data_IF_090466370356
#
_entry.id   IF_090466370356
#
_cell.length_a   1.000
_cell.length_b   1.000
_cell.length_c   1.000
_cell.angle_alpha   90.00
_cell.angle_beta   90.00
_cell.angle_gamma   90.00
#
_symmetry.space_group_name_H-M   'P 1'
#
loop_
_entity.id
_entity.type
_entity.pdbx_description
1 polymer ?
#
# COMPACT_ATOMS: atom_id res chain seq x y z
N UNK A 1 -3.99 -12.75 18.97
CA UNK A 1 -4.56 -12.93 17.44
C UNK A 1 -4.64 -11.44 16.84
N UNK A 2 -4.07 -11.10 16.37
CA UNK A 2 -3.88 -9.77 15.68
C UNK A 2 -2.94 -9.30 14.95
N UNK A 3 -2.32 -9.75 13.83
CA UNK A 3 -0.98 -8.99 12.95
C UNK A 3 -1.14 -7.90 13.09
N UNK A 4 -0.40 -7.04 13.08
CA UNK A 4 0.28 -5.90 13.06
C UNK A 4 -0.84 -5.00 11.95
N UNK A 5 -1.97 -5.22 11.40
CA UNK A 5 -2.73 -4.83 10.15
C UNK A 5 -4.01 -4.50 11.31
N UNK A 6 -3.80 -4.81 12.53
CA UNK A 6 -4.60 -3.95 13.27
C UNK A 6 -4.86 -2.74 13.25
N UNK A 7 -3.92 -2.11 13.09
CA UNK A 7 -3.90 -0.31 13.08
C UNK A 7 -4.56 0.23 11.66
N UNK A 8 -4.42 -0.33 10.75
CA UNK A 8 -5.23 0.11 9.46
C UNK A 8 -6.81 -0.37 9.37
N UNK A 9 -6.84 -1.54 9.98
CA UNK A 9 -8.34 -2.22 9.72
C UNK A 9 -9.15 -1.44 10.53
N UNK A 10 -8.61 -1.43 11.98
CA UNK A 10 -9.55 0.03 13.24
C UNK A 10 -9.47 1.15 12.73
N UNK A 11 -8.81 1.93 12.19
CA UNK A 11 -9.12 2.77 11.57
C UNK A 11 -9.87 3.29 10.80
N UNK A 12 -9.80 1.98 9.45
CA UNK A 12 -10.71 2.00 8.46
C UNK A 12 -12.07 1.54 8.74
N UNK A 13 -12.11 1.23 9.88
CA UNK A 13 -13.57 0.71 10.24
C UNK A 13 -14.18 1.88 11.18
N UNK A 14 -13.48 2.72 11.70
CA UNK A 14 -13.60 3.70 12.27
C UNK A 14 -14.28 4.93 11.07
N UNK A 15 -13.38 5.23 10.48
CA UNK A 15 -13.34 6.39 9.14
C UNK A 15 -14.32 6.11 7.89
N UNK A 16 -14.53 4.46 7.59
CA UNK A 16 -14.73 4.00 6.36
C UNK A 16 -16.38 3.06 6.86
N UNK A 17 -16.90 3.25 7.69
CA UNK A 17 -17.77 1.81 8.06
C UNK A 17 -18.42 1.27 7.35
N UNK A 18 -18.99 2.04 6.08
CA UNK A 18 -19.84 1.48 5.00
C UNK A 18 -18.80 0.51 3.98
N UNK A 19 -17.51 0.72 4.13
CA UNK A 19 -16.74 0.37 2.82
C UNK A 19 -16.06 -1.13 3.53
N UNK A 20 -15.83 -1.12 4.72
CA UNK A 20 -14.62 -2.31 5.52
C UNK A 20 -15.78 -3.24 6.53
N UNK A 21 -16.52 -4.19 5.90
CA UNK A 21 -16.81 -5.28 6.43
C UNK A 21 -15.86 -6.29 7.51
N UNK A 22 -16.97 -7.54 7.71
CA UNK A 22 -16.01 -7.85 8.66
C UNK A 22 -14.70 -8.59 8.36
N UNK A 23 -13.66 -9.10 8.93
CA UNK A 23 -12.23 -9.80 8.88
C UNK A 23 -12.00 -10.57 7.19
N UNK A 24 -11.57 -10.01 6.97
CA UNK A 24 -11.44 -10.62 5.25
C UNK A 24 -10.33 -11.87 5.40
N UNK A 25 -10.11 -13.38 5.38
CA UNK A 25 -9.75 -14.16 5.55
C UNK A 25 -8.49 -14.49 4.64
N UNK A 26 -9.07 -14.00 3.21
CA UNK A 26 -7.69 -13.64 2.13
C UNK A 26 -6.75 -12.41 2.22
N UNK A 27 -5.86 -11.80 3.31
CA UNK A 27 -5.21 -10.85 3.10
C UNK A 27 -4.46 -10.32 1.75
N UNK A 28 -4.80 -11.69 0.48
CA UNK A 28 -4.40 -10.99 -0.95
C UNK A 28 -5.38 -10.66 -1.57
N UNK A 29 -5.06 -9.56 -2.73
CA UNK A 29 -5.28 -9.28 -3.85
C UNK A 29 -4.42 -9.28 -4.61
N UNK A 30 -5.26 -9.87 -5.40
CA UNK A 30 -4.37 -10.13 -6.70
C UNK A 30 -3.99 -8.46 -7.55
N UNK A 31 -2.92 -8.43 -8.20
CA UNK A 31 -2.53 -7.22 -8.47
C UNK A 31 -2.76 -6.68 -9.65
N UNK A 32 -3.94 -7.17 -10.63
CA UNK A 32 -4.42 -6.86 -11.55
C UNK A 32 -5.84 -5.88 -10.62
N UNK A 33 -6.32 -6.43 -10.00
CA UNK A 33 -7.53 -5.95 -8.56
C UNK A 33 -7.08 -4.62 -7.67
N UNK A 34 -5.78 -4.95 -7.48
CA UNK A 34 -5.26 -4.14 -6.89
C UNK A 34 -5.02 -2.78 -7.76
N UNK A 35 -4.36 -2.51 -8.58
CA UNK A 35 -4.31 -1.97 -9.91
C UNK A 35 -5.94 -1.19 -9.99
N UNK A 36 -6.78 -2.11 -10.36
CA UNK A 36 -8.13 -1.59 -10.58
C UNK A 36 -8.70 -0.83 -9.07
N UNK A 37 -8.37 -1.55 -8.35
CA UNK A 37 -8.83 -0.33 -7.02
C UNK A 37 -8.40 0.84 -6.83
N UNK A 38 -6.96 0.68 -7.13
CA UNK A 38 -6.56 1.98 -7.33
C UNK A 38 -7.06 3.07 -8.00
N UNK A 39 -7.50 2.81 -9.03
CA UNK A 39 -8.21 3.71 -10.29
C UNK A 39 -9.77 3.92 -9.46
N UNK A 40 -9.97 3.09 -9.33
CA UNK A 40 -11.47 3.33 -8.54
C UNK A 40 -11.61 4.34 -7.56
N UNK A 41 -10.53 4.32 -6.77
CA UNK A 41 -10.67 5.17 -5.22
C UNK A 41 -10.41 6.31 -5.81
N UNK A 42 -9.52 6.49 -6.76
CA UNK A 42 -9.33 8.12 -7.41
C UNK A 42 -10.24 8.74 -8.10
N UNK A 43 -11.14 7.66 -9.23
CA UNK A 43 -12.17 8.29 -10.47
C UNK A 43 -13.08 8.32 -8.61
N UNK A 44 -13.67 7.79 -7.75
CA UNK A 44 -14.56 8.34 -6.65
C UNK A 44 -14.44 9.46 -5.96
N UNK A 45 -12.88 10.10 -5.87
CA UNK A 45 -12.20 11.13 -4.80
C UNK A 45 -12.33 12.16 -6.13
N UNK A 46 -12.68 11.72 -7.50
CA UNK A 46 -12.84 12.97 -7.95
C UNK A 46 -13.76 13.19 -8.36
N UNK A 47 -14.84 12.61 -8.45
CA UNK A 47 -16.11 12.61 -8.39
C UNK A 47 -16.84 13.32 -7.36
N UNK A 48 -16.40 13.51 -6.60
CA UNK A 48 -17.17 13.91 -5.12
C UNK A 48 -15.69 15.75 -5.38
N UNK A 49 -15.43 15.96 -6.25
CA UNK A 49 -14.46 17.05 -6.13
C UNK A 49 -13.06 17.21 -6.00
N UNK A 50 -12.88 16.40 -5.65
CA UNK A 50 -11.38 16.36 -5.06
C UNK A 50 -10.56 16.45 -6.34
N UNK A 51 -9.49 17.55 -6.77
CA UNK A 51 -8.89 17.47 -8.00
C UNK A 51 -7.51 16.79 -7.94
N UNK A 52 -6.94 16.06 -9.29
CA UNK A 52 -5.74 15.37 -9.17
C UNK A 52 -4.70 15.87 -8.74
N UNK A 53 -4.32 17.27 -8.48
CA UNK A 53 -3.33 17.76 -7.56
C UNK A 53 -3.37 17.95 -6.43
N UNK A 54 -4.19 17.24 -5.58
CA UNK A 54 -4.91 17.43 -4.03
C UNK A 54 -4.47 15.39 -3.67
N UNK A 55 -4.37 14.40 -4.91
CA UNK A 55 -4.32 13.45 -4.81
C UNK A 55 -3.17 12.51 -4.76
N UNK A 56 -2.10 11.93 -3.75
CA UNK A 56 -0.95 11.20 -4.40
C UNK A 56 -0.86 9.94 -3.85
N UNK A 57 -0.82 8.80 -4.91
CA UNK A 57 -0.09 7.92 -4.35
C UNK A 57 0.90 7.65 -3.74
N UNK A 58 1.06 6.75 -2.70
CA UNK A 58 1.92 5.93 -1.93
C UNK A 58 2.35 4.58 -1.58
N UNK A 59 3.63 4.42 -2.14
CA UNK A 59 4.02 2.87 -2.79
C UNK A 59 3.68 2.21 -1.47
N UNK A 60 3.54 0.78 -1.22
CA UNK A 60 3.54 0.24 -0.27
C UNK A 60 5.79 0.11 0.23
N UNK A 61 5.92 0.48 1.02
CA UNK A 61 7.46 0.78 1.50
C UNK A 61 7.66 -0.92 1.67
N UNK A 62 9.64 -0.65 1.74
CA UNK A 62 10.40 -2.24 1.54
C UNK A 62 9.79 -3.13 2.70
N UNK A 63 9.97 -4.54 2.68
CA UNK A 63 9.62 -5.24 3.97
C UNK A 63 10.74 -5.52 4.46
N UNK A 64 10.91 -5.45 5.72
CA UNK A 64 12.43 -6.10 5.94
C UNK A 64 12.11 -7.63 6.88
N UNK A 65 12.60 -8.64 5.87
CA UNK A 65 11.83 -10.09 5.84
C UNK A 65 12.33 -10.28 6.86
N UNK A 66 13.90 -10.49 6.84
CA UNK A 66 14.63 -10.94 8.65
C UNK A 66 14.04 -10.55 10.11
N UNK A 67 13.54 -8.85 9.96
CA UNK A 67 12.28 -8.93 11.39
C UNK A 67 10.91 -9.22 10.86
N UNK A 68 10.41 -9.62 9.84
CA UNK A 68 8.88 -10.15 9.29
C UNK A 68 9.24 -11.58 10.03
N UNK A 69 10.58 -12.38 9.53
CA UNK A 69 10.46 -13.71 9.75
C UNK A 69 10.70 -14.17 11.84
N UNK A 70 10.88 -12.46 12.07
CA UNK A 70 11.10 -13.34 13.99
C UNK A 70 9.87 -13.44 14.13
N UNK A 71 8.71 -12.37 13.37
CA UNK A 71 7.33 -12.25 13.63
C UNK A 71 6.92 -13.54 13.93
N UNK A 72 7.00 -13.74 12.44
CA UNK A 72 6.00 -15.19 11.82
C UNK A 72 6.44 -16.50 12.91
N UNK A 73 7.64 -16.86 12.99
CA UNK A 73 8.51 -17.68 14.18
C UNK A 73 7.29 -17.70 15.53
N UNK A 74 7.52 -16.88 15.96
CA UNK A 74 6.81 -16.17 17.40
C UNK A 74 4.95 -16.73 16.96
N UNK A 75 4.64 -16.69 15.81
CA UNK A 75 3.47 -16.92 15.39
C UNK A 75 3.34 -18.22 15.54
N UNK A 76 3.90 -19.28 15.28
CA UNK A 76 4.50 -20.65 14.78
C UNK A 76 4.06 -20.60 13.28
N UNK A 77 4.38 -19.92 12.65
CA UNK A 77 4.41 -19.73 11.06
C UNK A 77 5.64 -19.88 9.70
N UNK A 78 5.50 -20.02 9.02
CA UNK A 78 7.12 -19.98 8.09
C UNK A 78 6.74 -18.53 7.34
N UNK A 79 7.54 -17.91 6.83
CA UNK A 79 8.09 -16.73 6.44
C UNK A 79 6.79 -16.81 5.12
N UNK A 80 5.98 -15.46 5.53
CA UNK A 80 4.66 -15.54 4.19
C UNK A 80 4.61 -13.96 3.55
N UNK A 81 5.65 -13.38 3.43
CA UNK A 81 5.44 -12.08 2.99
C UNK A 81 7.64 -12.16 2.26
N UNK A 82 7.63 -11.45 1.85
CA UNK A 82 8.64 -11.10 0.23
C UNK A 82 8.45 -9.63 0.21
N UNK A 83 9.84 -9.40 0.22
CA UNK A 83 10.17 -7.71 0.26
C UNK A 83 10.05 -7.46 -1.61
N UNK A 84 10.41 -8.46 -2.49
CA UNK A 84 9.98 -8.60 -4.09
C UNK A 84 8.66 -9.28 -4.33
N UNK A 85 7.52 -9.31 -3.54
CA UNK A 85 6.33 -8.75 -3.62
C UNK A 85 5.53 -7.89 -3.78
N UNK A 86 6.55 -7.20 -2.34
CA UNK A 86 5.96 -5.71 -1.90
C UNK A 86 6.40 -4.75 -3.15
N UNK A 87 7.41 -4.98 -4.03
CA UNK A 87 8.05 -4.35 -4.81
C UNK A 87 6.68 -4.44 -6.24
N UNK A 88 6.44 -5.39 -6.40
CA UNK A 88 5.32 -5.54 -7.38
C UNK A 88 3.82 -5.17 -7.26
N UNK A 89 3.97 -4.70 -5.76
CA UNK A 89 2.26 -3.81 -5.81
C UNK A 89 2.92 -2.14 -5.88
N UNK A 90 4.19 -2.04 -5.78
CA UNK A 90 4.69 -0.44 -5.74
C UNK A 90 4.94 -0.43 -7.17
N UNK A 91 5.23 -0.96 -7.63
CA UNK A 91 5.64 -1.20 -9.09
C UNK A 91 4.35 -1.00 -9.78
N UNK A 92 3.23 -1.75 -9.60
CA UNK A 92 2.08 -1.40 -10.09
C UNK A 92 1.36 0.19 -9.52
N UNK A 93 1.53 0.35 -8.28
CA UNK A 93 1.04 1.37 -7.37
C UNK A 93 1.56 2.83 -8.83
N UNK A 94 2.51 3.08 -8.60
CA UNK A 94 3.55 3.61 -9.72
C UNK A 94 2.73 4.12 -11.39
N UNK A 95 2.58 3.00 -12.21
CA UNK A 95 1.94 2.70 -12.77
C UNK A 95 0.81 2.94 -13.13
N UNK A 96 -0.52 2.74 -12.21
CA UNK A 96 -1.36 2.90 -11.92
C UNK A 96 -1.54 4.83 -11.68
N UNK A 97 -1.01 5.30 -10.62
CA UNK A 97 -0.74 6.51 -10.72
C UNK A 97 0.01 7.58 -12.01
N UNK A 98 0.83 7.23 -12.66
CA UNK A 98 1.47 7.95 -14.42
C UNK A 98 0.32 7.79 -15.44
N UNK A 99 -0.43 6.68 -14.95
CA UNK A 99 -1.94 6.06 -16.44
C UNK A 99 -2.56 7.28 -16.23
N UNK A 100 -2.84 7.84 -14.82
CA UNK A 100 -4.22 8.38 -14.11
C UNK A 100 -3.73 10.09 -13.94
N UNK A 101 -2.35 10.26 -14.61
CA UNK A 101 -1.79 11.77 -14.06
C UNK A 101 -1.84 12.45 -13.24
N UNK A 102 -1.30 11.47 -11.67
CA UNK A 102 -1.72 11.50 -10.47
C UNK A 102 0.01 11.30 -9.90
N UNK A 103 0.37 12.64 -8.87
CA UNK A 103 1.59 12.22 -8.72
C UNK A 103 1.74 10.86 -7.68
N UNK A 104 3.01 10.50 -7.31
CA UNK A 104 3.61 9.07 -6.72
C UNK A 104 4.78 9.51 -5.99
N UNK A 105 4.74 9.14 -4.52
CA UNK A 105 5.55 9.02 -3.94
C UNK A 105 6.11 7.34 -3.80
N UNK A 106 7.35 6.96 -4.24
CA UNK A 106 7.48 5.51 -4.53
C UNK A 106 8.40 5.19 -3.07
N UNK A 107 8.10 4.92 -2.11
CA UNK A 107 8.46 4.54 -0.71
C UNK A 107 9.42 3.23 -1.11
N UNK A 108 8.60 2.55 -1.72
CA UNK A 108 9.58 1.09 -2.25
C UNK A 108 10.76 1.48 -2.10
N UNK A 109 11.37 2.28 -3.59
CA UNK A 109 12.36 2.75 -4.06
C UNK A 109 13.46 3.56 -2.94
N UNK A 110 12.56 4.28 -2.54
CA UNK A 110 12.88 5.41 -2.00
C UNK A 110 13.65 4.77 -0.68
N UNK A 111 13.12 4.17 -0.20
CA UNK A 111 13.71 3.25 1.85
C UNK A 111 14.41 2.19 1.20
N UNK A 112 14.68 1.90 -0.03
CA UNK A 112 15.66 0.62 -0.10
C UNK A 112 17.11 1.19 -0.42
N UNK A 113 16.86 2.97 -0.70
CA UNK A 113 18.50 3.66 -1.11
C UNK A 113 18.59 4.39 0.20
N UNK A 114 19.11 3.98 1.51
CA UNK A 114 19.88 5.05 2.68
C UNK A 114 18.93 5.24 3.72
N UNK A 115 19.78 4.56 4.95
CA UNK A 115 18.89 4.89 5.59
C UNK A 115 18.96 6.67 6.26
N UNK A 116 18.61 7.20 5.30
CA UNK A 116 18.31 8.77 5.13
C UNK A 116 17.51 9.48 4.00
N UNK A 117 16.49 9.65 4.46
CA UNK A 117 15.03 10.59 4.27
C UNK A 117 15.44 11.74 3.98
N UNK A 118 16.15 12.33 2.92
CA UNK A 118 15.65 13.53 2.65
C UNK A 118 15.75 13.87 1.44
N UNK A 119 14.74 14.35 0.66
CA UNK A 119 13.87 14.80 -0.64
C UNK A 119 13.71 14.12 -1.65
N UNK A 120 12.58 14.11 -1.96
CA UNK A 120 12.25 13.18 -3.25
C UNK A 120 10.73 13.35 -3.56
N UNK A 121 9.81 14.36 -3.88
CA UNK A 121 8.63 14.32 -4.39
C UNK A 121 9.29 14.18 -6.19
N UNK A 122 9.24 13.12 -6.58
CA UNK A 122 9.32 13.23 -7.82
C UNK A 122 8.04 13.63 -8.71
N UNK A 123 8.26 14.65 -9.55
CA UNK A 123 7.48 15.41 -10.63
C UNK A 123 7.48 14.45 -11.66
N UNK A 124 6.61 13.94 -12.78
CA UNK A 124 6.33 13.37 -13.54
C UNK A 124 7.20 14.23 -15.22
#
# INVERSE_FOLDING_TARGET
LASLSGYNTRWAKIVLPRIVSAANPAQHVPLQEFTENLKDILKYLVSIGVSNDKIIFITPPPLQETAWEKECLLKGSALNRLNSVAGQYAQACVQAAGQSGVDVLDLWTLMQKDGQVTHMLAKP
#
